data_IF_427118304654
#
_entry.id   IF_427118304654
#
_cell.length_a   1.000
_cell.length_b   1.000
_cell.length_c   1.000
_cell.angle_alpha   90.00
_cell.angle_beta   90.00
_cell.angle_gamma   90.00
#
_symmetry.space_group_name_H-M   'P 1'
#
loop_
_entity.id
_entity.type
_entity.pdbx_description
1 polymer ?
#
# COMPACT_ATOMS: atom_id res chain seq x y z
N UNK A 1 -11.26 5.15 -5.88
CA UNK A 1 -10.16 4.82 -4.93
C UNK A 1 -8.76 5.56 -4.35
N UNK A 2 -8.70 5.92 -3.35
CA UNK A 2 -7.41 6.72 -3.20
C UNK A 2 -6.57 6.49 -3.14
N UNK A 3 -5.09 6.75 -3.25
CA UNK A 3 -3.37 6.85 -3.84
C UNK A 3 -2.72 6.96 -2.77
N UNK A 4 -1.52 6.26 -2.89
CA UNK A 4 -0.65 6.77 -1.54
C UNK A 4 0.73 6.02 -2.47
N UNK A 5 1.76 7.10 -2.85
CA UNK A 5 2.77 6.97 -3.31
C UNK A 5 3.76 7.22 -2.18
N UNK A 6 4.35 6.37 -1.89
CA UNK A 6 5.28 6.26 -1.44
C UNK A 6 7.46 6.29 -1.77
N UNK A 7 6.87 6.00 -2.55
CA UNK A 7 8.59 5.89 -3.69
C UNK A 7 9.21 6.77 -3.33
N UNK A 8 9.09 8.37 -3.69
CA UNK A 8 9.89 9.42 -2.74
C UNK A 8 10.29 9.39 -1.42
N UNK A 9 9.52 8.61 -0.51
CA UNK A 9 10.41 8.13 0.57
C UNK A 9 11.54 7.16 0.46
N UNK A 10 11.04 6.02 0.00
CA UNK A 10 11.91 4.77 -0.38
C UNK A 10 13.49 5.19 -1.07
N UNK A 11 13.09 5.94 -2.20
CA UNK A 11 14.15 6.39 -2.70
C UNK A 11 15.45 7.64 -2.11
N UNK A 12 14.37 8.14 -1.08
CA UNK A 12 15.29 9.07 0.32
C UNK A 12 15.99 8.06 0.76
N UNK A 13 15.66 6.99 1.13
CA UNK A 13 16.17 5.66 2.37
C UNK A 13 15.20 6.12 3.28
N UNK A 14 13.99 6.67 3.43
CA UNK A 14 12.78 6.68 4.41
C UNK A 14 12.17 5.69 4.80
N UNK A 15 11.71 5.77 5.34
CA UNK A 15 10.41 4.01 5.96
C UNK A 15 9.24 5.14 5.61
N UNK A 16 8.08 4.26 5.21
CA UNK A 16 7.33 5.00 5.14
C UNK A 16 6.00 4.24 5.74
N UNK A 17 6.33 3.01 6.46
CA UNK A 17 5.22 2.64 7.33
C UNK A 17 3.95 3.37 7.95
N UNK A 18 4.65 3.99 9.13
CA UNK A 18 3.66 4.59 9.65
C UNK A 18 2.62 6.10 9.02
N UNK A 19 3.39 6.58 7.53
CA UNK A 19 2.37 7.41 6.66
C UNK A 19 1.42 6.24 5.75
N UNK A 20 1.51 4.51 6.13
CA UNK A 20 0.54 4.07 4.82
C UNK A 20 -0.11 3.82 6.43
N UNK A 21 -0.23 3.10 7.48
CA UNK A 21 -0.76 3.68 8.79
C UNK A 21 -2.04 4.41 8.79
N UNK A 22 -1.03 5.69 8.80
CA UNK A 22 -1.66 7.02 9.26
C UNK A 22 -2.73 6.92 7.90
N UNK A 23 -2.36 6.79 6.72
CA UNK A 23 -3.65 6.96 5.55
C UNK A 23 -4.65 5.93 5.70
N UNK A 24 -4.15 4.27 6.07
CA UNK A 24 -5.23 3.82 6.45
C UNK A 24 -6.19 3.98 7.38
N UNK A 25 -6.07 4.47 8.85
CA UNK A 25 -6.74 5.21 9.21
C UNK A 25 -7.61 6.05 8.77
N UNK A 26 -7.17 6.67 7.89
CA UNK A 26 -8.71 7.46 7.34
C UNK A 26 -9.23 7.45 6.36
N UNK A 27 -8.84 6.00 5.94
CA UNK A 27 -10.09 5.30 5.21
C UNK A 27 -11.67 5.59 5.97
N UNK A 28 -12.59 5.58 4.48
CA UNK A 28 -13.71 5.24 5.64
C UNK A 28 -14.04 3.71 5.44
N UNK A 29 -15.03 2.92 6.46
CA UNK A 29 -14.86 1.78 6.07
C UNK A 29 -15.97 1.02 5.07
N UNK A 30 -14.93 -0.05 4.41
CA UNK A 30 -15.23 -0.38 2.84
C UNK A 30 -14.50 0.50 1.82
N UNK A 31 -13.29 1.33 2.20
CA UNK A 31 -12.76 1.99 1.07
C UNK A 31 -11.44 1.41 0.53
N UNK A 32 -11.58 1.20 -0.75
CA UNK A 32 -10.05 0.43 -1.43
C UNK A 32 -9.28 1.47 -1.80
N UNK A 33 -7.81 1.43 -1.59
CA UNK A 33 -6.39 2.06 -2.08
C UNK A 33 -5.66 1.60 -2.68
N UNK A 34 -5.02 2.31 -3.71
CA UNK A 34 -3.48 1.74 -4.42
C UNK A 34 -2.67 2.62 -3.70
N UNK A 35 -1.50 1.49 -3.28
CA UNK A 35 -0.17 1.85 -2.95
C UNK A 35 0.60 2.12 -4.25
N UNK A 36 1.95 3.05 -4.44
CA UNK A 36 2.46 3.03 -4.86
C UNK A 36 4.44 3.11 -4.48
N UNK A 37 5.35 1.86 -4.60
CA UNK A 37 6.15 1.34 -3.77
C UNK A 37 7.24 0.98 -5.01
N UNK A 38 8.77 1.08 -4.78
CA UNK A 38 9.60 0.66 -5.53
C UNK A 38 9.85 -0.86 -5.57
N UNK A 39 9.80 -1.57 -4.60
CA UNK A 39 9.63 -3.33 -4.33
C UNK A 39 8.43 -3.17 -4.08
N UNK A 40 8.53 -4.71 -4.68
CA UNK A 40 7.02 -5.62 -3.55
C UNK A 40 6.74 -5.58 -2.37
N UNK A 41 6.06 -5.12 -1.59
CA UNK A 41 5.75 -4.67 -0.13
C UNK A 41 5.15 -6.23 0.45
N UNK A 42 5.46 -7.36 0.32
CA UNK A 42 5.58 -8.46 1.29
C UNK A 42 5.16 -8.61 2.54
N UNK A 43 5.54 -7.53 3.41
CA UNK A 43 5.44 -7.26 4.89
C UNK A 43 4.24 -6.83 5.47
N UNK A 44 3.74 -5.80 4.13
CA UNK A 44 2.46 -4.64 4.60
C UNK A 44 1.31 -5.81 3.40
N UNK A 45 1.83 -6.34 3.11
CA UNK A 45 0.77 -7.46 2.74
C UNK A 45 0.25 -8.10 3.94
N UNK A 46 0.79 -8.77 4.68
CA UNK A 46 0.66 -10.08 5.92
C UNK A 46 0.02 -8.67 6.67
N UNK A 47 0.45 -7.42 6.84
CA UNK A 47 -0.04 -6.82 7.79
C UNK A 47 -1.63 -5.92 7.60
N UNK A 48 -1.39 -5.80 6.31
CA UNK A 48 -3.13 -5.21 6.35
C UNK A 48 -4.02 -6.72 5.84
N UNK A 49 -3.94 -7.79 5.50
CA UNK A 49 -4.40 -8.95 5.57
C UNK A 49 -5.17 -9.32 7.28
N UNK A 50 -4.14 -9.03 7.91
CA UNK A 50 -4.56 -9.03 9.60
C UNK A 50 -5.91 -7.74 9.64
N UNK A 51 -5.97 -6.65 8.92
CA UNK A 51 -6.70 -5.55 8.88
C UNK A 51 -7.63 -5.77 8.31
N UNK A 52 -7.83 -6.46 7.50
CA UNK A 52 -9.33 -7.21 6.89
C UNK A 52 -9.10 -6.13 5.38
N UNK A 53 -7.83 -6.21 4.70
CA UNK A 53 -7.86 -6.08 3.26
C UNK A 53 -6.82 -7.22 2.73
N UNK A 54 -7.22 -7.49 1.46
CA UNK A 54 -6.79 -8.22 0.18
C UNK A 54 -6.03 -6.84 -0.84
N UNK A 55 -4.25 -7.67 -0.44
CA UNK A 55 -3.95 -6.60 -1.34
C UNK A 55 -3.36 -7.75 -2.37
N UNK A 56 -3.73 -6.66 -3.30
CA UNK A 56 -2.72 -7.89 -4.94
C UNK A 56 -1.86 -6.71 -5.35
N UNK A 57 -1.07 -6.77 -5.88
CA UNK A 57 0.32 -6.65 -6.35
C UNK A 57 0.85 -6.98 -7.42
N UNK A 58 1.36 -5.68 -8.12
CA UNK A 58 1.51 -5.96 -9.91
C UNK A 58 2.97 -5.19 -9.93
N UNK A 59 3.36 -5.64 -10.94
CA UNK A 59 4.97 -5.05 -11.02
C UNK A 59 4.61 -4.41 -12.41
N UNK A 60 5.08 -2.90 -12.44
CA UNK A 60 5.04 -2.01 -13.32
C UNK A 60 6.27 -2.27 -14.57
N UNK A 61 6.13 -1.61 -15.93
CA UNK A 61 7.28 -1.47 -16.80
C UNK A 61 8.24 -0.91 -16.55
N UNK A 62 8.59 0.01 -15.22
CA UNK A 62 9.57 1.04 -14.77
C UNK A 62 10.07 0.09 -13.25
N UNK A 63 10.00 -0.97 -13.16
CA UNK A 63 9.98 -2.07 -12.21
C UNK A 63 9.55 -1.30 -10.59
N UNK A 64 8.65 -0.44 -10.95
CA UNK A 64 8.08 -0.23 -9.72
C UNK A 64 6.66 -1.54 -9.67
N UNK A 65 5.80 -0.81 -8.49
CA UNK A 65 5.08 -1.49 -8.12
C UNK A 65 3.78 -1.06 -7.50
N UNK A 66 2.57 -1.25 -7.73
CA UNK A 66 1.14 -0.92 -7.59
C UNK A 66 0.81 -2.02 -6.97
N UNK A 67 -0.14 -1.90 -5.94
CA UNK A 67 -0.98 -2.39 -4.83
C UNK A 67 -1.71 -2.31 -4.84
N UNK A 68 -3.50 -3.01 -5.26
CA UNK A 68 -4.19 -2.61 -5.11
C UNK A 68 -4.94 -3.42 -3.85
N UNK A 69 -5.02 -2.74 -2.66
CA UNK A 69 -6.03 -3.24 -1.50
C UNK A 69 -6.85 -2.71 -1.25
N UNK A 70 -8.08 -4.02 -1.34
CA UNK A 70 -9.65 -3.71 -1.22
C UNK A 70 -9.91 -4.60 0.32
N UNK A 71 -10.83 -4.20 0.61
CA UNK A 71 -11.67 -4.42 1.83
C UNK A 71 -11.73 -6.03 2.36
N UNK A 72 -11.88 -6.58 2.98
CA UNK A 72 -12.37 -8.21 3.03
C UNK A 72 -13.82 -7.82 3.52
N UNK A 73 -15.06 -8.54 2.49
CA UNK A 73 -16.18 -9.00 3.74
C UNK A 73 -16.18 -9.66 5.09
#
# INVERSE_FOLDING_TARGET
>A
MKELDVRPILEAGGEPFDKIMAFVTELAPGEAFRLWATFKPEPLLAVLAQRGYRGTAREMADGSWAVDFVPQD
#
